data_IF_587391158106
#
_entry.id   IF_587391158106
#
_cell.length_a   1.000
_cell.length_b   1.000
_cell.length_c   1.000
_cell.angle_alpha   90.00
_cell.angle_beta   90.00
_cell.angle_gamma   90.00
#
_symmetry.space_group_name_H-M   'P 1'
#
loop_
_entity.id
_entity.type
_entity.pdbx_description
1 polymer ?
#
# COMPACT_ATOMS: atom_id res chain seq x y z
N UNK A 1 -7.46 9.37 14.51
CA UNK A 1 -6.27 7.90 14.63
C UNK A 1 -5.79 8.42 13.91
N UNK A 2 -4.46 8.08 14.01
CA UNK A 2 -2.84 8.00 12.94
C UNK A 2 -2.98 6.42 12.71
N UNK A 3 -2.73 5.91 11.08
CA UNK A 3 -2.81 4.74 10.66
C UNK A 3 -1.24 4.41 11.12
N UNK A 4 -0.48 4.63 11.83
CA UNK A 4 0.73 4.10 12.65
C UNK A 4 0.94 4.16 13.71
N UNK A 5 1.69 3.35 14.07
CA UNK A 5 1.82 2.92 15.40
C UNK A 5 3.36 2.48 15.78
N UNK A 6 3.84 3.36 17.16
CA UNK A 6 5.31 3.13 17.26
C UNK A 6 5.51 1.75 18.01
N UNK A 7 6.68 0.96 17.90
CA UNK A 7 7.51 0.09 18.16
C UNK A 7 6.52 -0.15 19.75
N UNK A 8 7.07 1.00 20.62
CA UNK A 8 6.83 0.78 22.30
C UNK A 8 5.08 1.07 22.56
N UNK A 9 4.07 1.98 21.45
CA UNK A 9 3.02 1.58 21.61
C UNK A 9 2.03 0.04 21.19
N UNK A 10 2.71 -0.64 20.47
CA UNK A 10 2.57 -1.57 19.93
C UNK A 10 2.57 -2.35 21.35
N UNK A 11 4.25 -2.60 21.99
CA UNK A 11 4.22 -3.48 22.83
C UNK A 11 3.16 -3.58 24.26
N UNK A 12 2.45 -2.59 23.91
CA UNK A 12 1.95 -2.12 25.95
C UNK A 12 -0.17 -2.72 24.64
N UNK A 13 -0.14 -2.93 23.76
CA UNK A 13 -1.47 -3.32 23.27
C UNK A 13 -1.35 -5.20 22.28
N UNK A 14 -0.10 -5.65 22.30
CA UNK A 14 0.22 -7.07 21.97
C UNK A 14 -1.05 -7.80 21.82
N UNK A 15 -1.54 -7.78 23.07
CA UNK A 15 -2.54 -8.63 23.30
C UNK A 15 -4.21 -8.16 22.49
N UNK A 16 -4.32 -6.93 22.47
CA UNK A 16 -5.22 -6.79 22.27
C UNK A 16 -5.65 -6.20 20.23
N UNK A 17 -4.51 -6.27 19.57
CA UNK A 17 -4.54 -6.51 18.19
C UNK A 17 -4.04 -7.99 17.56
N UNK A 18 -4.17 -7.91 16.11
CA UNK A 18 -3.87 -8.97 15.41
C UNK A 18 -2.69 -8.48 14.56
N UNK A 19 -1.30 -9.05 14.91
CA UNK A 19 -0.66 -8.65 13.93
C UNK A 19 -0.09 -9.31 12.99
N UNK A 20 0.27 -8.68 11.48
CA UNK A 20 0.63 -9.52 10.60
C UNK A 20 2.02 -8.76 9.89
N UNK A 21 2.47 -10.16 9.79
CA UNK A 21 3.87 -9.75 9.15
C UNK A 21 3.85 -9.87 7.66
N UNK A 22 3.93 -8.41 7.02
CA UNK A 22 3.87 -8.83 5.28
C UNK A 22 5.22 -8.84 5.12
N UNK A 23 6.35 -9.59 5.27
CA UNK A 23 7.32 -10.05 4.36
C UNK A 23 7.17 -11.42 4.01
N UNK A 24 6.05 -11.97 4.11
CA UNK A 24 5.52 -13.18 3.47
C UNK A 24 6.22 -14.45 4.45
N UNK A 25 6.00 -15.69 3.51
CA UNK A 25 6.56 -16.96 4.84
C UNK A 25 7.64 -17.55 5.15
N UNK A 26 9.25 -16.73 4.29
CA UNK A 26 10.45 -17.12 4.38
C UNK A 26 10.76 -15.98 5.58
N UNK A 27 10.44 -15.01 5.93
CA UNK A 27 11.04 -13.79 6.52
C UNK A 27 10.09 -13.94 7.80
N UNK A 28 8.96 -14.26 8.21
CA UNK A 28 8.38 -14.87 9.05
C UNK A 28 9.07 -15.72 9.77
N UNK A 29 9.28 -17.10 8.89
CA UNK A 29 10.10 -17.86 9.68
C UNK A 29 11.98 -17.92 10.22
N UNK A 30 12.10 -17.01 9.27
CA UNK A 30 14.09 -16.36 9.95
C UNK A 30 13.50 -15.54 11.48
N UNK A 31 11.93 -14.75 12.05
CA UNK A 31 12.33 -14.13 12.77
C UNK A 31 11.14 -13.53 12.86
N UNK A 32 10.00 -13.28 13.98
CA UNK A 32 8.71 -12.55 13.66
C UNK A 32 8.23 -11.67 14.78
N UNK A 33 7.87 -10.70 15.33
CA UNK A 33 7.48 -9.89 16.22
C UNK A 33 6.48 -11.35 16.75
N UNK A 34 6.38 -11.48 18.33
CA UNK A 34 5.45 -12.59 18.80
C UNK A 34 3.68 -11.91 18.57
N UNK A 35 3.33 -13.23 17.96
CA UNK A 35 1.53 -13.23 18.19
C UNK A 35 1.62 -12.97 16.52
N UNK A 36 2.25 -12.58 15.62
CA UNK A 36 2.43 -11.92 14.36
C UNK A 36 1.78 -13.29 13.59
N UNK A 37 0.78 -13.02 12.50
CA UNK A 37 0.66 -14.12 11.32
C UNK A 37 1.54 -13.38 10.28
N UNK A 38 1.74 -14.60 8.98
CA UNK A 38 2.66 -14.34 8.21
C UNK A 38 1.09 -13.81 7.06
N UNK A 39 2.05 -12.85 6.01
CA UNK A 39 1.15 -12.83 4.51
C UNK A 39 2.13 -12.55 3.74
N UNK A 40 1.99 -13.26 2.26
CA UNK A 40 2.90 -12.96 1.34
C UNK A 40 1.79 -12.06 0.00
N UNK A 41 2.72 -11.48 -0.28
CA UNK A 41 2.45 -10.81 -1.66
C UNK A 41 2.34 -11.57 -2.34
N UNK A 42 3.09 -12.42 -3.11
CA UNK A 42 2.88 -13.02 -4.21
C UNK A 42 1.85 -14.43 -4.18
N UNK A 43 1.58 -15.16 -3.37
CA UNK A 43 0.59 -16.03 -2.55
C UNK A 43 -0.68 -15.33 -2.26
N UNK A 44 -0.61 -14.53 -1.69
CA UNK A 44 -2.06 -13.98 -0.72
C UNK A 44 -2.51 -12.97 -1.18
N UNK A 45 -1.84 -12.02 -1.49
CA UNK A 45 -2.26 -10.50 -1.76
C UNK A 45 -2.09 -9.94 -3.53
N UNK A 46 -1.69 -10.95 -4.34
CA UNK A 46 -1.53 -11.13 -5.77
C UNK A 46 -2.75 -11.94 -6.35
N UNK A 47 -3.30 -11.75 -7.33
CA UNK A 47 -4.11 -12.82 -7.80
C UNK A 47 -3.49 -13.29 -9.59
N UNK A 48 -4.39 -14.46 -10.37
CA UNK A 48 -3.46 -14.88 -11.09
C UNK A 48 -3.30 -13.68 -12.42
N UNK A 49 -1.97 -13.67 -12.45
CA UNK A 49 -1.09 -12.73 -13.60
C UNK A 49 -1.93 -13.30 -15.01
N UNK A 50 -2.44 -12.07 -15.75
CA UNK A 50 -2.77 -12.17 -17.00
C UNK A 50 -1.71 -11.44 -18.09
N UNK A 51 -2.38 -11.48 -19.55
CA UNK A 51 -2.13 -10.00 -20.40
C UNK A 51 -2.52 -9.02 -20.05
N UNK A 52 -3.39 -8.69 -19.10
CA UNK A 52 -3.68 -7.54 -18.22
C UNK A 52 -3.83 -7.08 -16.74
N UNK A 53 -3.95 -6.47 -16.36
CA UNK A 53 -4.05 -6.18 -14.84
C UNK A 53 -2.82 -6.02 -14.00
N UNK A 54 -1.71 -6.03 -14.93
CA UNK A 54 -0.68 -5.61 -14.21
C UNK A 54 0.09 -7.16 -13.70
N UNK A 55 1.37 -7.10 -13.05
CA UNK A 55 2.25 -7.65 -12.10
C UNK A 55 1.29 -8.22 -10.63
N UNK A 56 0.83 -7.28 -9.95
CA UNK A 56 0.16 -7.72 -8.76
C UNK A 56 -1.61 -7.48 -8.69
N UNK A 57 -1.61 -8.03 -9.56
CA UNK A 57 -3.27 -7.47 -9.82
C UNK A 57 -4.63 -8.25 -8.20
N UNK A 58 -5.64 -7.62 -8.01
CA UNK A 58 -6.09 -8.14 -6.79
C UNK A 58 -6.43 -9.25 -6.64
N UNK A 59 -6.00 -10.22 -5.27
CA UNK A 59 -6.27 -11.77 -4.88
C UNK A 59 -7.84 -11.80 -4.60
N UNK A 60 -8.43 -12.98 -4.85
CA UNK A 60 -9.97 -13.60 -4.82
C UNK A 60 -9.74 -13.26 -3.62
N UNK A 61 -10.58 -12.45 -3.56
CA UNK A 61 -10.83 -11.50 -1.83
C UNK A 61 -11.84 -12.71 -0.86
N UNK A 62 -12.38 -13.38 -1.21
CA UNK A 62 -13.06 -14.54 -0.17
C UNK A 62 -12.30 -15.73 0.28
N UNK A 63 -11.09 -15.83 -0.61
CA UNK A 63 -10.00 -16.61 -0.42
C UNK A 63 -9.23 -16.01 0.52
N UNK A 64 -8.85 -14.96 0.21
CA UNK A 64 -7.80 -13.65 1.43
C UNK A 64 -9.50 -13.71 2.85
N UNK A 65 -10.07 -13.47 2.49
CA UNK A 65 -10.92 -13.60 3.76
C UNK A 65 -11.14 -14.67 4.53
N UNK A 66 -11.09 -16.10 4.09
CA UNK A 66 -11.04 -17.34 4.85
C UNK A 66 -9.56 -17.37 5.43
N UNK A 67 -8.37 -16.59 4.43
CA UNK A 67 -6.76 -16.17 5.49
C UNK A 67 -7.18 -15.74 6.32
N UNK A 68 -7.94 -14.89 6.57
CA UNK A 68 -7.84 -14.26 7.92
C UNK A 68 -8.81 -14.35 8.56
N UNK A 69 -9.59 -15.55 8.32
CA UNK A 69 -10.12 -15.87 9.28
C UNK A 69 -9.90 -16.85 10.09
N UNK A 70 -9.21 -17.57 9.85
CA UNK A 70 -8.17 -18.32 10.60
C UNK A 70 -7.20 -17.75 11.19
N UNK A 71 -7.06 -16.25 11.08
CA UNK A 71 -6.01 -15.54 12.05
C UNK A 71 -7.04 -15.15 12.99
N UNK A 72 -8.09 -14.88 12.94
CA UNK A 72 -9.36 -14.38 14.22
C UNK A 72 -9.49 -13.27 13.40
N UNK A 73 -9.59 -12.63 12.35
CA UNK A 73 -9.92 -11.34 11.82
C UNK A 73 -11.35 -11.05 11.45
N UNK A 74 -11.87 -9.86 12.30
CA UNK A 74 -13.66 -9.76 12.22
C UNK A 74 -13.41 -8.30 11.38
N UNK A 75 -14.52 -8.36 11.24
CA UNK A 75 -14.82 -6.46 10.68
C UNK A 75 -14.11 -5.52 12.19
N UNK A 76 -14.69 -6.15 12.87
CA UNK A 76 -14.37 -5.40 14.12
C UNK A 76 -12.89 -4.97 15.13
N UNK A 77 -11.94 -6.02 14.23
CA UNK A 77 -10.86 -6.01 14.92
C UNK A 77 -9.66 -5.25 14.60
N UNK A 78 -8.81 -5.19 15.72
CA UNK A 78 -7.90 -3.91 15.71
C UNK A 78 -6.63 -4.51 14.78
N UNK A 79 -5.89 -4.23 13.94
CA UNK A 79 -4.92 -4.99 12.84
C UNK A 79 -4.00 -4.05 13.08
N UNK A 80 -2.61 -5.16 13.01
CA UNK A 80 -1.17 -4.09 13.18
C UNK A 80 -0.61 -4.70 12.24
N UNK A 81 0.38 -3.74 10.64
CA UNK A 81 0.89 -4.34 9.63
C UNK A 81 2.45 -4.00 10.06
N UNK A 82 2.45 -5.11 9.77
CA UNK A 82 4.43 -4.35 9.44
C UNK A 82 5.06 -5.03 8.42
N UNK A 83 6.27 -4.70 7.81
CA UNK A 83 7.41 -5.38 7.08
C UNK A 83 9.00 -4.65 7.84
N UNK A 84 9.53 -5.09 6.82
CA UNK A 84 10.87 -5.06 6.99
C UNK A 84 10.75 -3.32 6.80
N UNK A 85 10.74 -2.47 6.17
CA UNK A 85 10.82 -0.98 5.63
C UNK A 85 10.12 -0.72 4.50
N UNK A 86 8.95 0.13 4.66
CA UNK A 86 8.50 1.01 3.27
C UNK A 86 7.98 0.07 2.24
N UNK A 87 8.06 -1.36 2.05
CA UNK A 87 7.64 -2.14 0.93
C UNK A 87 6.50 -2.61 0.74
N UNK A 88 6.26 -3.55 1.65
CA UNK A 88 4.90 -4.14 1.17
C UNK A 88 3.77 -3.54 2.80
N UNK A 89 3.95 -3.48 3.80
CA UNK A 89 2.67 -2.95 5.07
C UNK A 89 1.74 -2.05 4.47
N UNK A 90 2.36 -1.45 3.70
CA UNK A 90 1.15 -0.56 2.74
C UNK A 90 0.16 -0.66 1.67
N UNK A 91 0.75 -2.04 1.23
CA UNK A 91 -0.39 -3.03 0.23
C UNK A 91 -0.76 -3.59 1.28
N UNK A 92 -0.60 -4.31 2.17
CA UNK A 92 -1.57 -4.85 3.21
C UNK A 92 -2.76 -4.28 3.68
N UNK A 93 -2.23 -3.24 4.17
CA UNK A 93 -2.97 -1.92 4.74
C UNK A 93 -4.01 -1.06 4.08
N UNK A 94 -3.86 -0.89 2.79
CA UNK A 94 -4.63 -0.65 1.72
C UNK A 94 -5.54 -1.89 1.39
N UNK A 95 -5.36 -2.96 0.98
CA UNK A 95 -6.16 -3.95 1.03
C UNK A 95 -7.28 -4.66 2.30
N UNK A 96 -6.26 -4.63 3.28
CA UNK A 96 -7.53 -4.19 4.77
C UNK A 96 -8.27 -3.81 4.73
N UNK A 97 -8.08 -2.23 4.19
CA UNK A 97 -8.81 -1.15 4.09
C UNK A 97 -9.80 -1.22 2.62
N UNK A 98 -9.40 -1.59 1.65
CA UNK A 98 -10.22 -2.05 0.91
C UNK A 98 -11.46 -3.17 1.06
N UNK A 99 -11.21 -3.73 2.12
CA UNK A 99 -11.86 -5.15 2.69
C UNK A 99 -13.10 -4.64 3.65
N UNK A 100 -12.77 -3.34 4.26
CA UNK A 100 -13.58 -2.74 5.11
C UNK A 100 -13.30 -2.14 6.20
N UNK A 101 -12.13 -3.08 6.80
CA UNK A 101 -11.42 -2.60 8.06
C UNK A 101 -11.06 -1.41 8.24
N UNK A 102 -11.73 -0.93 9.45
CA UNK A 102 -11.07 0.62 10.00
C UNK A 102 -10.35 0.92 10.93
N UNK A 103 -9.79 -0.20 11.54
CA UNK A 103 -8.36 -0.03 12.72
C UNK A 103 -7.75 -0.88 12.14
N UNK A 104 -7.00 -0.44 11.16
CA UNK A 104 -5.63 -0.85 10.32
C UNK A 104 -4.59 0.14 11.13
N UNK A 105 -3.11 0.22 11.38
CA UNK A 105 -2.19 0.72 11.26
C UNK A 105 -1.00 0.11 11.02
N UNK A 106 0.10 0.30 10.43
CA UNK A 106 1.19 0.09 10.15
C UNK A 106 2.33 0.52 11.01
N UNK A 107 3.22 -0.40 11.88
CA UNK A 107 4.23 -0.19 12.31
C UNK A 107 5.23 0.61 11.86
N UNK A 108 5.46 1.90 12.52
CA UNK A 108 6.61 2.67 12.11
C UNK A 108 8.13 2.19 12.28
N UNK A 109 8.27 2.50 10.65
CA UNK A 109 9.98 1.60 10.78
C UNK A 109 10.03 0.31 10.92
N UNK A 110 9.10 -0.62 10.64
CA UNK A 110 8.88 -1.82 10.74
C UNK A 110 9.90 -2.51 11.49
N UNK A 111 10.18 -3.93 11.05
CA UNK A 111 10.58 -4.44 11.93
C UNK A 111 12.08 -4.63 12.36
N UNK A 112 12.94 -3.65 11.29
CA UNK A 112 13.98 -2.71 11.97
C UNK A 112 14.25 -1.97 12.81
N UNK A 113 12.91 -0.88 12.78
CA UNK A 113 13.07 -0.14 14.22
C UNK A 113 12.79 -0.68 15.35
N UNK A 114 11.29 -2.22 15.23
CA UNK A 114 11.34 -3.10 16.69
C UNK A 114 12.64 -3.41 17.06
N UNK A 115 13.77 -4.20 16.11
CA UNK A 115 14.86 -4.69 16.77
C UNK A 115 15.75 -3.76 17.22
N UNK A 116 16.20 -2.38 16.54
CA UNK A 116 16.74 -1.42 16.99
C UNK A 116 16.51 -0.59 18.65
N UNK A 117 15.46 -0.58 18.53
CA UNK A 117 14.81 -0.43 19.79
C UNK A 117 14.74 -1.64 20.95
N UNK A 118 15.74 -2.80 20.44
CA UNK A 118 16.18 -3.42 21.80
C UNK A 118 15.18 -4.97 21.83
N UNK A 119 13.75 -4.96 21.16
CA UNK A 119 12.89 -5.69 20.88
C UNK A 119 13.15 -7.32 20.40
N UNK A 120 13.12 -8.06 20.77
CA UNK A 120 13.38 -9.31 20.10
C UNK A 120 11.99 -9.59 19.38
N UNK A 121 12.56 -10.75 18.51
CA UNK A 121 12.22 -11.61 17.60
C UNK A 121 11.86 -12.94 18.57
N UNK A 122 10.77 -13.82 18.12
CA UNK A 122 10.61 -15.34 17.93
C UNK A 122 10.18 -16.04 16.72
N UNK A 123 10.88 -17.39 16.90
CA UNK A 123 10.67 -18.48 15.67
C UNK A 123 9.79 -18.89 15.79
N UNK A 124 8.87 -19.11 17.18
CA UNK A 124 8.04 -20.11 17.79
C UNK A 124 6.70 -19.73 16.47
N UNK A 125 6.28 -20.29 15.65
CA UNK A 125 4.73 -20.49 15.29
C UNK A 125 3.34 -19.17 16.15
N UNK A 126 2.63 -18.40 15.79
CA UNK A 126 2.27 -17.92 16.32
C UNK A 126 0.78 -19.24 16.05
N UNK A 127 0.05 -19.73 17.27
CA UNK A 127 -1.08 -20.50 16.99
C UNK A 127 -1.99 -19.71 16.54
N UNK A 128 -3.01 -20.86 15.97
CA UNK A 128 -4.07 -20.67 14.93
C UNK A 128 -5.37 -20.68 16.13
N UNK A 129 -5.75 -19.69 16.29
CA UNK A 129 -7.74 -19.31 16.98
C UNK A 129 -7.85 -20.95 16.79
N UNK A 130 -9.01 -21.35 18.20
CA UNK A 130 -9.50 -22.67 18.11
C UNK A 130 -10.30 -22.96 16.73
N UNK A 131 -11.15 -21.94 16.80
CA UNK A 131 -12.17 -22.00 15.77
C UNK A 131 -12.01 -20.51 14.48
N UNK A 132 -11.90 -20.72 13.49
CA UNK A 132 -11.71 -19.78 12.37
C UNK A 132 -13.27 -18.22 12.94
N UNK A 133 -12.54 -17.37 13.01
CA UNK A 133 -13.14 -15.79 13.31
C UNK A 133 -14.73 -15.94 11.58
N UNK A 134 -15.48 -15.15 12.12
CA UNK A 134 -16.17 -14.52 10.51
C UNK A 134 -15.64 -13.30 10.40
N UNK A 135 -15.24 -13.01 9.08
CA UNK A 135 -15.27 -11.88 8.54
C UNK A 135 -16.05 -11.44 7.95
N UNK A 136 -16.87 -10.83 7.73
CA UNK A 136 -18.11 -10.27 6.71
C UNK A 136 -17.72 -9.04 6.66
N UNK A 137 -16.62 -8.98 5.21
CA UNK A 137 -15.96 -7.73 4.46
C UNK A 137 -16.90 -7.13 3.62
N UNK A 138 -16.62 -6.04 3.36
CA UNK A 138 -17.65 -4.94 2.49
C UNK A 138 -16.41 -4.85 1.57
N UNK A 139 -16.37 -4.15 0.24
CA UNK A 139 -14.93 -4.00 -0.77
C UNK A 139 -15.57 -2.37 -0.90
N UNK A 140 -14.58 -1.64 -0.48
CA UNK A 140 -14.72 -0.22 -0.72
C UNK A 140 -14.65 0.32 -2.15
N UNK A 141 -15.67 -0.36 -2.92
CA UNK A 141 -14.79 0.12 -4.46
C UNK A 141 -14.45 1.61 -4.91
N UNK A 142 -15.07 2.62 -4.12
CA UNK A 142 -14.51 3.77 -4.78
C UNK A 142 -12.76 4.21 -4.19
N UNK A 143 -12.28 2.75 -3.49
CA UNK A 143 -10.72 2.91 -3.28
C UNK A 143 -10.26 2.64 -4.47
N UNK A 144 -10.81 1.99 -5.60
CA UNK A 144 -10.10 1.92 -6.88
C UNK A 144 -10.76 2.11 -8.16
N UNK A 145 -9.64 2.74 -8.95
CA UNK A 145 -10.03 3.09 -10.31
C UNK A 145 -9.62 2.11 -11.04
N UNK A 146 -10.19 2.20 -12.35
CA UNK A 146 -9.98 1.44 -13.43
C UNK A 146 -9.34 1.78 -14.60
N UNK A 147 -8.61 1.27 -15.48
CA UNK A 147 -7.77 1.75 -16.26
C UNK A 147 -8.29 2.71 -16.83
N UNK A 148 -9.55 2.63 -17.59
CA UNK A 148 -10.10 3.13 -18.29
C UNK A 148 -10.77 4.86 -17.92
N UNK A 149 -10.83 4.52 -16.65
CA UNK A 149 -11.22 5.70 -15.86
C UNK A 149 -9.84 6.63 -15.60
N UNK A 150 -9.26 5.80 -15.42
CA UNK A 150 -7.92 6.78 -15.30
C UNK A 150 -7.42 7.37 -16.73
N UNK A 151 -7.31 6.62 -18.13
CA UNK A 151 -7.13 7.33 -19.29
C UNK A 151 -8.08 8.49 -19.13
N UNK A 152 -9.62 8.46 -18.96
CA UNK A 152 -10.44 9.27 -18.79
C UNK A 152 -9.45 10.24 -18.11
N UNK A 153 -9.47 10.25 -16.83
CA UNK A 153 -9.38 11.28 -16.15
C UNK A 153 -7.72 11.97 -16.38
N UNK A 154 -6.75 11.37 -17.59
CA UNK A 154 -5.77 11.91 -17.82
C UNK A 154 -5.51 12.88 -19.29
N UNK A 155 -7.12 12.60 -20.15
CA UNK A 155 -8.15 13.29 -21.00
C UNK A 155 -8.81 14.57 -20.74
N UNK A 156 -9.30 14.29 -19.56
CA UNK A 156 -10.02 15.61 -18.60
C UNK A 156 -9.48 16.61 -17.63
N UNK A 157 -8.69 16.26 -17.11
CA UNK A 157 -8.05 16.73 -15.71
C UNK A 157 -8.54 16.34 -14.72
N UNK A 158 -9.79 15.82 -14.67
CA UNK A 158 -11.27 16.65 -13.39
C UNK A 158 -10.16 15.21 -12.22
N UNK A 159 -9.25 14.40 -12.56
CA UNK A 159 -8.43 14.22 -11.11
C UNK A 159 -7.00 14.49 -11.24
N UNK A 160 -6.89 14.63 -9.91
CA UNK A 160 -5.50 14.64 -9.89
C UNK A 160 -4.30 12.94 -9.63
N UNK A 161 -3.58 13.03 -10.78
CA UNK A 161 -3.06 11.68 -10.89
C UNK A 161 -1.85 11.57 -10.21
N UNK A 162 -1.20 10.76 -9.41
CA UNK A 162 0.07 10.73 -9.32
C UNK A 162 0.60 9.43 -8.81
N UNK A 163 1.87 9.99 -9.60
CA UNK A 163 2.94 8.65 -10.19
C UNK A 163 3.99 8.70 -8.28
N UNK A 164 3.87 7.49 -8.10
CA UNK A 164 4.78 6.90 -6.70
C UNK A 164 6.05 6.35 -7.24
N UNK A 165 6.26 6.30 -8.01
CA UNK A 165 7.97 5.82 -8.91
C UNK A 165 8.90 7.03 -8.43
N UNK A 166 9.77 6.07 -8.15
CA UNK A 166 11.48 7.00 -8.44
C UNK A 166 11.16 8.17 -9.93
N UNK A 167 11.70 9.18 -9.54
CA UNK A 167 11.94 10.00 -10.14
C UNK A 167 12.65 10.07 -11.53
N UNK A 168 13.40 9.18 -11.39
CA UNK A 168 13.97 8.96 -13.21
C UNK A 168 13.07 7.84 -14.05
N UNK A 169 12.07 7.00 -13.40
CA UNK A 169 10.83 6.27 -13.92
C UNK A 169 10.05 7.18 -14.58
N UNK A 170 9.83 8.11 -13.73
CA UNK A 170 8.28 9.24 -14.01
C UNK A 170 9.01 10.25 -15.45
N UNK A 171 9.92 10.74 -15.24
CA UNK A 171 10.16 11.19 -16.45
C UNK A 171 10.73 10.92 -17.57
N UNK A 172 11.52 9.62 -17.64
CA UNK A 172 11.21 8.92 -18.16
C UNK A 172 12.82 8.97 -18.94
N UNK A 173 13.81 9.78 -18.08
CA UNK A 173 15.63 9.88 -17.99
C UNK A 173 15.94 8.04 -18.08
N UNK A 174 15.60 7.36 -17.97
CA UNK A 174 16.15 6.17 -17.81
C UNK A 174 15.22 4.71 -18.20
N UNK A 175 15.89 4.06 -18.75
CA UNK A 175 14.69 3.21 -19.58
C UNK A 175 13.97 1.96 -18.50
N UNK A 176 13.05 1.45 -17.88
CA UNK A 176 12.00 1.13 -16.87
C UNK A 176 12.26 -0.22 -17.39
N UNK A 177 13.16 -1.05 -16.77
CA UNK A 177 13.08 -2.48 -17.32
C UNK A 177 12.52 -2.99 -16.49
N UNK A 178 11.61 -2.70 -14.91
CA UNK A 178 10.78 -4.05 -14.47
C UNK A 178 9.69 -3.25 -14.93
N UNK A 179 9.14 -2.26 -15.12
CA UNK A 179 7.63 -2.39 -15.83
C UNK A 179 7.62 -1.59 -17.86
N UNK A 180 8.27 -1.74 -18.05
CA UNK A 180 8.53 -1.21 -19.52
C UNK A 180 7.87 -0.14 -19.77
N UNK A 181 7.70 0.68 -18.91
CA UNK A 181 7.47 1.60 -18.86
C UNK A 181 8.10 3.23 -19.18
N UNK A 182 8.34 3.57 -20.39
CA UNK A 182 9.36 4.98 -20.53
C UNK A 182 8.00 6.16 -20.30
N UNK A 183 8.82 7.19 -19.23
CA UNK A 183 7.83 7.97 -18.91
C UNK A 183 6.41 7.93 -18.04
N UNK A 184 5.78 8.34 -17.88
CA UNK A 184 4.53 8.62 -17.22
C UNK A 184 3.11 9.01 -17.94
N UNK A 185 1.90 8.54 -17.26
CA UNK A 185 0.59 8.80 -17.69
C UNK A 185 0.39 10.22 -17.82
N UNK A 186 -0.08 10.78 -18.99
CA UNK A 186 -0.33 12.13 -19.43
C UNK A 186 -1.07 12.61 -18.30
N UNK A 187 -0.57 14.13 -17.76
CA UNK A 187 -1.30 15.17 -16.38
C UNK A 187 -1.05 14.41 -15.09
N UNK A 188 -0.18 12.84 -14.82
CA UNK A 188 0.38 12.79 -13.52
C UNK A 188 1.54 13.58 -13.17
N UNK A 189 1.35 14.15 -11.82
CA UNK A 189 2.46 14.35 -11.09
C UNK A 189 3.18 13.23 -10.21
N UNK A 190 4.98 13.43 -10.25
CA UNK A 190 5.79 12.30 -9.19
C UNK A 190 5.20 12.71 -8.04
N UNK A 191 5.03 12.17 -7.27
CA UNK A 191 5.08 11.87 -6.01
C UNK A 191 5.96 11.01 -5.59
N UNK A 192 6.85 10.65 -5.24
CA UNK A 192 7.77 9.33 -5.09
C UNK A 192 7.57 9.04 -3.37
N UNK A 193 6.72 7.50 -3.34
CA UNK A 193 6.23 6.93 -1.86
C UNK A 193 7.17 6.97 -0.74
N UNK A 194 8.47 7.02 -0.95
CA UNK A 194 9.27 7.20 0.02
C UNK A 194 9.33 8.57 0.68
N UNK A 195 9.26 9.78 -0.23
CA UNK A 195 9.10 11.06 0.25
C UNK A 195 8.33 11.35 1.46
N UNK A 196 7.36 10.54 1.80
CA UNK A 196 6.46 11.01 2.62
C UNK A 196 6.96 10.18 4.03
N UNK A 197 8.50 9.61 4.17
CA UNK A 197 8.43 8.82 5.22
C UNK A 197 9.88 9.52 5.33
N UNK A 198 10.70 8.79 6.82
CA UNK A 198 11.88 9.21 7.28
C UNK A 198 12.54 7.36 7.57
N UNK A 199 13.92 7.61 8.14
CA UNK A 199 14.09 5.92 8.67
C UNK A 199 13.25 5.21 9.78
N UNK A 200 12.79 6.18 10.69
CA UNK A 200 12.10 6.06 11.83
C UNK A 200 10.48 5.78 11.66
N UNK A 201 9.83 6.33 10.31
CA UNK A 201 8.62 6.10 9.77
C UNK A 201 8.02 7.25 9.00
N UNK A 202 6.90 7.75 9.41
CA UNK A 202 6.34 8.64 8.44
C UNK A 202 7.10 9.93 9.32
N UNK A 203 6.95 11.19 8.12
CA UNK A 203 7.16 12.52 8.38
C UNK A 203 5.80 12.79 9.46
N UNK A 204 6.27 14.17 9.93
CA UNK A 204 5.75 14.51 10.97
C UNK A 204 4.21 15.23 10.13
N UNK A 205 3.18 15.15 10.68
CA UNK A 205 1.85 15.88 9.82
C UNK A 205 1.90 16.83 9.41
N UNK A 206 2.52 17.76 9.97
CA UNK A 206 2.74 19.11 9.43
C UNK A 206 3.64 18.97 8.34
N UNK A 207 5.12 18.05 7.88
CA UNK A 207 5.33 18.21 6.77
C UNK A 207 5.06 17.24 5.65
N UNK A 208 4.20 16.35 6.24
CA UNK A 208 3.08 16.13 5.16
C UNK A 208 2.09 17.08 4.87
N UNK A 209 1.40 17.85 5.55
CA UNK A 209 0.47 18.79 5.06
C UNK A 209 1.23 19.80 4.26
N UNK A 210 2.84 20.38 4.16
CA UNK A 210 3.12 21.39 3.64
C UNK A 210 3.43 20.60 2.40
N UNK A 211 4.05 19.22 2.67
CA UNK A 211 4.29 18.58 1.11
C UNK A 211 3.38 18.18 0.27
N UNK A 212 1.69 17.91 0.85
CA UNK A 212 0.72 17.49 -0.18
C UNK A 212 -0.47 18.21 -0.64
N UNK A 213 -0.32 19.59 0.39
CA UNK A 213 -0.94 20.81 0.40
C UNK A 213 -0.57 21.75 -0.70
N UNK A 214 0.79 22.25 -0.61
CA UNK A 214 1.74 22.99 -1.64
C UNK A 214 1.37 22.15 -3.00
N UNK A 215 1.59 21.04 -3.36
CA UNK A 215 1.58 20.38 -4.61
C UNK A 215 0.28 19.05 -5.08
N UNK A 216 -0.16 18.68 -4.34
CA UNK A 216 -1.38 17.70 -4.84
C UNK A 216 -2.74 18.87 -4.60
N UNK A 217 -3.03 18.78 -3.48
CA UNK A 217 -4.55 19.37 -2.95
C UNK A 217 -4.73 20.57 -4.02
N UNK A 218 -5.87 20.59 -4.91
CA UNK A 218 -6.69 21.05 -5.69
C UNK A 218 -8.39 20.91 -5.88
N UNK A 219 -8.53 20.58 -4.67
CA UNK A 219 -10.34 19.86 -4.47
C UNK A 219 -10.73 19.45 -5.59
N UNK A 220 -9.83 18.20 -6.56
CA UNK A 220 -9.82 17.27 -6.95
C UNK A 220 -10.22 16.07 -6.70
N UNK A 221 -10.40 14.99 -7.03
CA UNK A 221 -10.17 13.80 -6.43
C UNK A 221 -8.44 13.23 -6.85
N UNK A 222 -8.20 12.29 -6.39
CA UNK A 222 -6.88 11.80 -6.12
C UNK A 222 -7.23 10.40 -6.57
N UNK A 223 -6.17 9.95 -7.45
CA UNK A 223 -5.86 8.43 -8.47
C UNK A 223 -4.10 8.27 -8.07
N UNK A 224 -3.81 7.77 -7.44
CA UNK A 224 -2.16 7.29 -7.58
C UNK A 224 -2.11 5.87 -7.88
N UNK A 225 -0.61 5.83 -8.75
CA UNK A 225 -0.34 4.63 -9.12
C UNK A 225 0.95 4.16 -9.04
N UNK A 226 1.49 3.43 -9.30
CA UNK A 226 3.46 2.83 -9.41
C UNK A 226 3.33 2.27 -10.31
N UNK A 227 4.29 1.23 -9.85
CA UNK A 227 4.88 0.15 -10.95
C UNK A 227 4.06 -1.00 -11.08
N UNK A 228 3.08 -1.76 -9.84
CA UNK A 228 2.42 -2.78 -9.49
C UNK A 228 1.42 -2.65 -8.94
N UNK A 229 1.18 -1.18 -8.50
CA UNK A 229 -0.19 -1.31 -7.72
C UNK A 229 0.21 -1.26 -5.87
N UNK A 230 1.47 -1.75 -5.49
CA UNK A 230 2.53 -1.47 -4.14
C UNK A 230 2.61 -0.72 -3.28
N UNK A 231 3.81 0.07 -4.10
CA UNK A 231 3.93 1.27 -3.58
C UNK A 231 3.47 2.41 -3.26
N UNK A 232 2.54 2.34 -4.64
CA UNK A 232 1.71 3.48 -4.36
C UNK A 232 1.03 3.32 -2.95
N UNK A 233 0.37 2.24 -2.37
CA UNK A 233 -0.24 2.31 -1.34
C UNK A 233 1.11 2.90 -0.19
N UNK A 234 1.83 3.12 0.19
CA UNK A 234 2.51 3.39 0.53
C UNK A 234 2.38 5.26 0.50
N UNK A 235 2.32 5.81 -0.60
CA UNK A 235 1.85 7.31 -0.85
C UNK A 235 0.93 7.07 -0.02
N UNK A 236 0.05 6.44 -0.69
CA UNK A 236 -1.79 6.45 0.14
C UNK A 236 -1.59 6.76 1.63
N UNK A 237 -0.79 5.56 2.26
CA UNK A 237 -0.89 5.81 3.77
C UNK A 237 -0.61 7.04 4.52
N UNK A 238 0.80 7.55 3.89
CA UNK A 238 0.96 9.12 4.16
C UNK A 238 0.06 10.00 3.51
N UNK A 239 -0.44 10.09 2.83
CA UNK A 239 -1.28 10.95 2.19
C UNK A 239 -3.08 11.11 3.56
N UNK A 240 -3.52 9.94 3.72
CA UNK A 240 -4.19 9.69 4.89
C UNK A 240 -4.04 10.14 6.27
N UNK A 241 -2.53 10.31 6.44
CA UNK A 241 -2.66 11.12 7.79
C UNK A 241 -2.81 12.43 7.56
N UNK A 242 -3.05 12.77 6.61
CA UNK A 242 -3.61 14.62 6.13
C UNK A 242 -4.67 14.70 5.74
N UNK A 243 -5.20 13.61 5.63
CA UNK A 243 -6.97 13.50 5.38
C UNK A 243 -7.00 13.34 3.56
N UNK A 244 -6.10 12.99 3.31
CA UNK A 244 -6.09 13.63 1.58
C UNK A 244 -6.48 11.81 1.19
N UNK A 245 -7.64 11.55 0.42
CA UNK A 245 -7.80 10.22 0.60
C UNK A 245 -8.14 10.32 -1.07
N UNK A 246 -7.27 8.82 -1.91
CA UNK A 246 -6.93 8.37 -3.36
C UNK A 246 -7.26 7.14 -3.34
N UNK A 247 -8.18 7.16 -4.62
CA UNK A 247 -8.22 5.43 -5.38
C UNK A 247 -6.80 5.02 -6.13
N UNK A 248 -6.69 4.23 -5.77
CA UNK A 248 -5.26 3.28 -6.29
C UNK A 248 -5.87 2.74 -7.44
N UNK A 249 -4.93 3.08 -8.96
CA UNK A 249 -4.84 2.38 -10.03
C UNK A 249 -4.15 0.90 -9.41
N UNK A 250 -4.82 -0.19 -9.38
CA UNK A 250 -4.16 -0.92 -9.29
C UNK A 250 -3.03 -2.08 -10.12
N UNK A 251 -3.64 -1.97 -11.38
CA UNK A 251 -2.67 -2.70 -12.47
C UNK A 251 -1.10 -1.87 -12.74
N UNK A 252 -1.55 -0.38 -12.40
CA UNK A 252 -0.46 0.44 -12.26
C UNK A 252 0.36 0.65 -13.55
N UNK A 253 1.31 0.94 -13.86
CA UNK A 253 2.29 1.37 -14.98
C UNK A 253 2.22 -0.52 -16.24
N UNK A 254 2.64 -1.20 -15.23
CA UNK A 254 2.64 -2.48 -16.02
C UNK A 254 1.62 -3.24 -16.39
N UNK A 255 0.37 -2.79 -16.12
CA UNK A 255 -0.66 -2.69 -17.03
C UNK A 255 -1.02 -1.77 -17.66
N UNK A 256 -0.67 -0.23 -17.84
CA UNK A 256 -0.94 0.58 -18.59
C UNK A 256 -0.20 0.09 -20.05
N UNK A 257 0.99 -0.48 -19.79
CA UNK A 257 2.09 -0.53 -21.22
C UNK A 257 1.46 -2.02 -22.01
N UNK A 258 0.28 -2.39 -21.11
CA UNK A 258 0.03 -3.94 -22.21
C UNK A 258 -1.16 -3.82 -22.99
N UNK A 259 -1.19 -2.39 -23.08
CA UNK A 259 -2.51 -1.64 -23.83
C UNK A 259 -2.08 -0.72 -25.32
N UNK A 260 -2.24 -1.64 -26.59
CA UNK A 260 -1.67 -0.66 -27.41
C UNK A 260 -1.78 0.48 -27.70
N UNK A 261 -1.30 2.05 -27.57
CA UNK A 261 -1.82 3.36 -28.24
C UNK A 261 -2.09 3.76 -27.26
N UNK A 262 -1.79 3.46 -25.59
CA UNK A 262 -1.67 4.36 -24.58
C UNK A 262 -1.02 5.30 -24.59
N UNK A 263 -1.30 6.53 -24.36
CA UNK A 263 -0.33 7.55 -24.11
C UNK A 263 0.58 7.58 -22.76
N UNK A 264 1.56 7.94 -23.32
CA UNK A 264 3.01 8.36 -22.16
C UNK A 264 3.51 9.36 -22.61
N UNK A 265 3.81 10.13 -21.49
CA UNK A 265 4.44 11.61 -21.38
C UNK A 265 6.33 11.07 -21.01
N UNK A 266 6.80 11.73 -21.54
CA UNK A 266 8.11 12.02 -20.74
C UNK A 266 8.59 13.15 -20.12
N UNK A 267 9.37 13.61 -19.28
CA UNK A 267 10.34 14.59 -18.61
C UNK A 267 8.85 15.53 -17.42
N UNK A 268 9.16 16.21 -16.87
CA UNK A 268 8.62 16.81 -15.70
C UNK A 268 7.65 17.45 -15.99
N UNK A 269 5.81 17.41 -15.22
CA UNK A 269 4.72 18.09 -15.54
C UNK A 269 4.47 18.49 -14.72
N UNK A 270 3.55 19.55 -14.34
CA UNK A 270 2.94 20.36 -13.09
C UNK A 270 1.52 20.32 -13.35
N UNK A 271 1.15 19.98 -11.76
CA UNK A 271 -0.77 20.22 -11.21
C UNK A 271 -0.74 21.29 -12.81
N UNK A 272 -1.99 21.34 -13.75
CA UNK A 272 -2.67 22.46 -14.53
C UNK A 272 -3.61 22.58 -13.38
#
# INVERSE_FOLDING_TARGET
MSNFITPKELLSCLDEVIILDARGYQDYKQGHIKGAFPVDLDKDLTGPVGEHGGRHPLPDMERLAHTFEFYGITRDSKVVVYDSWLFLAGRLWWTLRYMGLTDVRVLSGGVERWIKEGHVLTKEPTPLPAEPSVFNYELQTHMVMSRDEVLKASETGDHVIIDARAPFRYDGSQVDTMDGMTGHIPGAVNHFYESGYTVDGPKSVKDLEAQYYNKIYQNRPVVTYCGSGVTACNAMLTMSEVGLESALYVGSSSDWVTYDGFPLKTGVETLR
#
